data_IF_796071778502
#
_entry.id   IF_796071778502
#
_cell.length_a   1.000
_cell.length_b   1.000
_cell.length_c   1.000
_cell.angle_alpha   90.00
_cell.angle_beta   90.00
_cell.angle_gamma   90.00
#
_symmetry.space_group_name_H-M   'P 1'
#
loop_
_entity.id
_entity.type
_entity.pdbx_description
1 polymer ?
#
# COMPACT_ATOMS: atom_id res chain seq x y z
N UNK A 1 18.96 4.15 82.42
CA UNK A 1 19.02 2.99 82.33
C UNK A 1 18.01 3.32 81.04
N UNK A 2 18.69 2.43 79.46
CA UNK A 2 18.67 1.91 79.07
C UNK A 2 17.41 0.77 78.23
N UNK A 3 17.67 1.48 76.81
CA UNK A 3 16.79 -0.23 76.13
C UNK A 3 15.84 0.25 75.46
N UNK A 4 16.07 0.73 73.94
CA UNK A 4 16.85 -0.22 72.75
C UNK A 4 15.92 -0.40 71.89
N UNK A 5 16.68 -0.06 70.71
CA UNK A 5 16.22 0.39 69.65
C UNK A 5 15.81 -1.46 68.97
N UNK A 6 14.48 -1.89 68.25
CA UNK A 6 14.31 -2.52 67.21
C UNK A 6 13.89 -2.03 65.95
N UNK A 7 14.83 -1.81 64.73
CA UNK A 7 14.63 -1.80 63.67
C UNK A 7 13.55 -2.85 62.85
N UNK A 8 12.73 -2.38 62.20
CA UNK A 8 11.56 -3.65 61.64
C UNK A 8 11.94 -2.92 60.96
N UNK A 9 12.74 -3.14 59.44
CA UNK A 9 12.35 -3.61 57.96
C UNK A 9 11.55 -4.39 56.99
N UNK A 10 10.13 -3.89 56.45
CA UNK A 10 9.70 -4.86 55.62
C UNK A 10 9.98 -4.16 54.18
N UNK A 11 10.67 -5.25 54.04
CA UNK A 11 10.60 -5.50 52.48
C UNK A 11 9.53 -5.99 51.79
N UNK A 12 8.65 -4.75 51.47
CA UNK A 12 7.44 -4.43 50.21
C UNK A 12 7.87 -4.41 49.24
N UNK A 13 7.62 -5.70 48.38
CA UNK A 13 7.65 -5.54 47.12
C UNK A 13 6.81 -4.27 46.04
N UNK A 14 7.01 -3.90 45.56
CA UNK A 14 6.03 -2.63 44.61
C UNK A 14 4.98 -4.09 43.95
N UNK A 15 3.87 -3.86 44.71
CA UNK A 15 3.26 -4.22 43.49
C UNK A 15 2.20 -3.66 43.31
N UNK A 16 2.38 -3.64 41.31
CA UNK A 16 2.30 -2.57 41.04
C UNK A 16 0.41 -2.99 40.08
N UNK A 17 0.04 -1.44 40.92
CA UNK A 17 -1.21 -1.20 40.64
C UNK A 17 -1.68 -1.72 39.08
N UNK A 18 -2.92 -1.84 38.85
CA UNK A 18 -3.23 -1.95 37.28
C UNK A 18 -4.03 -0.63 37.15
N UNK A 19 -3.24 -0.04 35.97
CA UNK A 19 -3.93 0.88 35.48
C UNK A 19 -4.93 0.79 34.97
N UNK A 20 -5.84 1.40 34.94
CA UNK A 20 -7.74 1.17 34.67
C UNK A 20 -8.03 2.58 33.69
N UNK A 21 -7.85 2.40 32.77
CA UNK A 21 -8.17 3.40 31.86
C UNK A 21 -9.55 3.20 31.40
N UNK A 22 -10.65 3.68 31.78
CA UNK A 22 -12.04 3.75 31.27
C UNK A 22 -12.93 2.54 30.87
N UNK A 23 -12.91 1.41 31.59
CA UNK A 23 -13.47 -0.11 31.27
C UNK A 23 -12.71 -1.03 30.53
N UNK A 24 -11.53 -0.93 30.34
CA UNK A 24 -10.43 -1.53 29.56
C UNK A 24 -9.62 -1.96 30.47
N UNK A 25 -9.50 -3.42 30.95
CA UNK A 25 -8.51 -4.10 31.63
C UNK A 25 -7.76 -4.84 30.40
N UNK A 26 -6.35 -3.96 30.41
CA UNK A 26 -5.15 -4.37 29.93
C UNK A 26 -4.68 -5.61 30.77
N UNK A 27 -4.70 -7.34 30.14
CA UNK A 27 -4.35 -8.08 31.24
C UNK A 27 -3.11 -7.86 31.36
N UNK A 28 -2.57 -7.81 32.48
CA UNK A 28 -0.87 -7.74 32.89
C UNK A 28 0.17 -9.11 32.01
N UNK A 29 1.03 -8.91 31.12
CA UNK A 29 1.77 -9.36 30.55
C UNK A 29 1.13 -9.49 29.17
N UNK A 30 0.22 -8.83 28.58
CA UNK A 30 -0.30 -8.56 27.31
C UNK A 30 0.87 -8.35 26.05
N UNK A 31 1.33 -9.54 25.31
CA UNK A 31 2.13 -9.02 24.27
C UNK A 31 1.55 -7.95 23.03
N UNK A 32 2.06 -6.98 22.72
CA UNK A 32 2.24 -6.11 21.75
C UNK A 32 3.27 -6.46 21.09
N UNK A 33 2.96 -5.98 19.39
CA UNK A 33 3.89 -5.91 18.47
C UNK A 33 3.54 -4.91 17.66
N UNK A 34 4.55 -4.41 16.66
CA UNK A 34 4.28 -3.06 15.46
C UNK A 34 4.56 -4.05 14.24
N UNK A 35 3.90 -3.85 13.10
CA UNK A 35 4.71 -4.16 11.80
C UNK A 35 4.42 -3.03 11.06
N UNK A 36 5.50 -2.59 10.04
CA UNK A 36 5.36 -1.79 9.21
C UNK A 36 5.07 -2.20 7.84
N UNK A 37 3.78 -2.14 7.69
CA UNK A 37 3.46 -2.52 6.21
C UNK A 37 4.24 -1.76 4.71
N UNK A 38 4.56 -1.00 5.09
CA UNK A 38 5.42 -0.24 3.98
C UNK A 38 6.86 -0.73 3.70
N UNK A 39 7.59 -0.82 5.03
CA UNK A 39 8.79 -1.36 4.52
C UNK A 39 8.39 -2.71 4.55
N UNK A 40 7.56 -3.87 4.80
CA UNK A 40 7.20 -4.94 4.09
C UNK A 40 7.22 -4.77 2.97
N UNK A 41 6.09 -4.06 2.03
CA UNK A 41 5.53 -4.03 1.03
C UNK A 41 7.31 -3.40 0.16
N UNK A 42 7.98 -2.81 0.61
CA UNK A 42 9.09 -2.75 -0.08
C UNK A 42 10.24 -3.28 0.05
N UNK A 43 10.74 -4.14 0.66
CA UNK A 43 11.69 -5.18 1.08
C UNK A 43 11.49 -6.97 1.21
N UNK A 44 9.94 -7.40 0.77
CA UNK A 44 9.68 -8.58 0.94
C UNK A 44 9.66 -8.96 -1.01
N UNK A 45 9.82 -10.07 -1.22
CA UNK A 45 9.84 -10.48 -2.66
C UNK A 45 8.61 -10.59 -3.17
N UNK A 46 7.59 -10.66 -2.23
CA UNK A 46 5.91 -10.36 -2.95
C UNK A 46 5.65 -9.29 -3.13
N UNK A 47 6.34 -8.16 -2.45
CA UNK A 47 5.87 -6.79 -2.45
C UNK A 47 6.74 -6.13 -3.35
N UNK A 48 8.03 -6.62 -3.87
CA UNK A 48 8.47 -6.17 -5.07
C UNK A 48 7.83 -6.46 -6.18
N UNK A 49 7.47 -7.80 -6.40
CA UNK A 49 6.77 -8.19 -7.63
C UNK A 49 5.48 -7.67 -7.72
N UNK A 50 4.68 -7.27 -6.55
CA UNK A 50 3.84 -6.80 -6.93
C UNK A 50 3.89 -5.41 -7.43
N UNK A 51 4.96 -4.18 -6.65
CA UNK A 51 5.41 -3.14 -7.74
C UNK A 51 5.24 -3.19 -9.25
N UNK A 52 6.20 -4.57 -9.35
CA UNK A 52 6.55 -4.43 -10.89
C UNK A 52 5.73 -4.95 -11.74
N UNK A 53 4.38 -5.73 -11.13
CA UNK A 53 3.18 -5.84 -12.04
C UNK A 53 2.30 -4.58 -12.04
N UNK A 54 2.20 -3.71 -10.97
CA UNK A 54 1.78 -2.78 -11.65
C UNK A 54 2.07 -1.51 -11.97
N UNK A 55 3.53 -1.75 -12.40
CA UNK A 55 4.28 -0.77 -13.16
C UNK A 55 4.48 -1.69 -14.14
N UNK A 56 4.22 -2.76 -14.53
CA UNK A 56 4.54 -3.31 -15.86
C UNK A 56 3.14 -2.62 -16.91
N UNK A 57 2.13 -2.96 -16.00
CA UNK A 57 0.59 -2.55 -15.94
C UNK A 57 0.21 -1.17 -16.69
N UNK A 58 0.64 -0.31 -15.64
CA UNK A 58 0.76 0.80 -15.98
C UNK A 58 1.19 1.42 -17.27
N UNK A 59 2.72 1.07 -17.16
CA UNK A 59 3.77 1.21 -18.73
C UNK A 59 2.85 0.85 -19.86
N UNK A 60 1.97 -0.46 -20.10
CA UNK A 60 1.34 -0.69 -21.05
C UNK A 60 0.19 -0.44 -21.22
N UNK A 61 -0.43 0.47 -20.33
CA UNK A 61 -1.50 1.38 -20.75
C UNK A 61 -1.11 2.80 -21.24
N UNK A 62 0.10 3.21 -20.83
CA UNK A 62 0.75 4.57 -21.28
C UNK A 62 0.99 4.24 -23.12
N UNK A 63 1.63 3.13 -22.55
CA UNK A 63 2.40 2.49 -24.42
C UNK A 63 0.96 2.70 -25.54
N UNK A 64 -0.36 2.23 -24.91
CA UNK A 64 -1.61 2.17 -25.74
C UNK A 64 -1.93 3.63 -25.91
N UNK A 65 -2.14 4.73 -24.76
CA UNK A 65 -2.44 6.44 -25.65
C UNK A 65 -1.11 7.15 -26.18
N UNK A 66 0.16 6.72 -26.13
CA UNK A 66 1.16 6.66 -26.67
C UNK A 66 0.88 6.81 -28.31
N UNK A 67 0.49 5.14 -28.52
CA UNK A 67 -0.28 5.05 -30.09
C UNK A 67 -1.29 5.72 -30.50
N UNK A 68 -2.39 6.02 -29.80
CA UNK A 68 -3.68 6.70 -29.53
C UNK A 68 -3.21 8.47 -30.19
N UNK A 69 -2.20 8.41 -29.32
CA UNK A 69 -1.68 9.97 -29.67
C UNK A 69 -1.07 10.39 -31.06
N UNK A 70 0.04 9.40 -31.35
CA UNK A 70 0.60 9.15 -32.72
C UNK A 70 -0.20 9.11 -34.07
N UNK A 71 -1.31 8.18 -33.82
CA UNK A 71 -2.16 7.85 -34.88
C UNK A 71 -3.35 9.27 -34.88
N UNK A 72 -3.32 10.10 -34.31
CA UNK A 72 -4.44 11.20 -33.93
C UNK A 72 -3.16 12.54 -34.57
N UNK A 73 -2.18 12.39 -34.36
CA UNK A 73 -1.03 13.60 -34.94
C UNK A 73 -1.07 12.96 -36.76
N UNK A 74 -0.50 11.94 -36.89
CA UNK A 74 -0.51 11.66 -38.33
C UNK A 74 -1.88 11.82 -39.26
N UNK A 75 -3.35 11.62 -38.50
CA UNK A 75 -3.99 12.22 -38.98
C UNK A 75 -4.45 13.60 -39.00
N UNK A 76 -4.12 14.39 -38.21
CA UNK A 76 -4.19 15.87 -38.48
C UNK A 76 -2.95 16.35 -39.45
N UNK A 77 -1.30 15.66 -39.28
CA UNK A 77 -0.45 15.96 -40.65
C UNK A 77 -1.15 15.49 -42.28
N UNK A 78 -1.78 14.32 -42.34
CA UNK A 78 -2.41 14.08 -43.29
C UNK A 78 -3.68 14.47 -43.88
N UNK A 79 -4.08 15.53 -43.21
CA UNK A 79 -5.44 16.58 -43.45
C UNK A 79 -4.46 17.62 -43.76
N UNK A 80 -3.63 18.12 -43.01
CA UNK A 80 -2.83 19.35 -43.37
C UNK A 80 -2.57 19.17 -45.07
N UNK A 81 -1.75 18.08 -44.84
CA UNK A 81 -0.77 17.81 -46.58
C UNK A 81 -1.86 17.32 -47.83
N UNK A 82 -2.93 16.86 -47.47
CA UNK A 82 -4.04 17.24 -48.59
C UNK A 82 -5.12 18.44 -48.56
N UNK A 83 -5.29 19.17 -47.66
CA UNK A 83 -6.05 20.38 -47.90
C UNK A 83 -6.48 20.77 -49.11
N UNK A 84 -5.21 20.99 -49.67
CA UNK A 84 -5.35 22.16 -51.03
C UNK A 84 -6.25 21.17 -52.20
N UNK A 85 -6.41 19.78 -51.90
CA UNK A 85 -6.54 18.94 -52.83
C UNK A 85 -7.91 18.14 -52.67
N UNK A 86 -8.62 18.48 -51.77
CA UNK A 86 -9.68 17.63 -50.84
C UNK A 86 -10.66 18.77 -51.24
N UNK A 87 -12.25 17.91 -51.87
CA UNK A 87 -13.01 18.66 -51.80
C UNK A 87 -13.86 19.10 -50.56
N UNK A 88 -14.78 20.47 -50.50
CA UNK A 88 -15.34 21.00 -49.34
C UNK A 88 -16.36 19.86 -48.77
N UNK A 89 -16.64 18.54 -49.02
CA UNK A 89 -17.50 17.52 -48.51
C UNK A 89 -16.24 16.88 -48.04
N UNK A 90 -14.94 16.30 -48.65
CA UNK A 90 -14.23 15.33 -48.48
C UNK A 90 -13.15 16.14 -47.15
N UNK A 91 -13.42 17.27 -46.65
CA UNK A 91 -12.86 18.14 -45.70
C UNK A 91 -13.60 17.93 -44.59
N UNK A 92 -15.22 18.37 -44.62
CA UNK A 92 -15.62 18.24 -43.52
C UNK A 92 -15.69 16.42 -42.90
N UNK A 93 -15.69 16.06 -43.85
CA UNK A 93 -15.65 14.25 -43.40
C UNK A 93 -14.43 13.98 -42.92
N UNK A 94 -13.41 14.16 -42.93
CA UNK A 94 -11.75 14.13 -42.45
C UNK A 94 -12.30 14.99 -40.79
N UNK A 95 -12.78 16.10 -41.10
CA UNK A 95 -12.65 16.82 -39.78
C UNK A 95 -13.73 15.73 -38.65
N UNK A 96 -15.02 15.64 -38.67
CA UNK A 96 -15.83 14.93 -38.12
C UNK A 96 -15.07 13.74 -38.18
N UNK A 97 -14.26 12.88 -38.89
CA UNK A 97 -13.64 11.62 -38.38
C UNK A 97 -12.48 11.98 -36.90
N UNK A 98 -11.97 12.82 -37.55
CA UNK A 98 -10.40 13.48 -36.61
C UNK A 98 -11.33 13.91 -35.26
N UNK A 99 -12.49 14.63 -34.84
CA UNK A 99 -13.24 14.87 -33.89
C UNK A 99 -13.80 13.73 -33.15
N UNK A 100 -14.31 12.81 -34.11
CA UNK A 100 -14.32 11.44 -33.32
C UNK A 100 -13.41 10.80 -32.58
N UNK A 101 -12.51 10.58 -33.48
CA UNK A 101 -11.45 10.02 -32.54
C UNK A 101 -11.02 11.05 -31.26
N UNK A 102 -10.52 12.18 -31.57
CA UNK A 102 -10.35 13.09 -30.57
C UNK A 102 -11.41 12.66 -29.12
N UNK A 103 -12.40 12.69 -29.63
CA UNK A 103 -13.44 12.29 -28.13
C UNK A 103 -13.05 11.01 -27.83
N UNK A 104 -13.14 9.84 -28.27
CA UNK A 104 -12.53 8.40 -28.16
C UNK A 104 -11.16 8.70 -27.50
N UNK A 105 -10.38 8.82 -27.80
CA UNK A 105 -9.01 9.38 -26.99
C UNK A 105 -9.01 9.81 -25.93
N UNK A 106 -9.93 10.84 -25.56
CA UNK A 106 -10.12 11.54 -23.83
C UNK A 106 -11.13 10.44 -23.04
N UNK A 107 -11.72 9.98 -23.94
CA UNK A 107 -12.56 9.23 -23.20
C UNK A 107 -12.24 7.89 -22.91
N UNK A 108 -11.08 7.24 -23.29
CA UNK A 108 -10.25 6.19 -23.48
C UNK A 108 -8.80 6.70 -22.25
N UNK A 109 -8.65 7.33 -22.45
CA UNK A 109 -7.94 7.94 -21.35
C UNK A 109 -8.22 8.37 -19.87
N UNK A 110 -9.65 8.96 -19.73
CA UNK A 110 -10.39 8.55 -18.61
C UNK A 110 -10.62 7.00 -17.83
N UNK A 111 -10.99 6.17 -18.93
CA UNK A 111 -10.86 4.63 -18.80
C UNK A 111 -9.36 4.39 -18.09
N UNK A 112 -8.75 4.50 -18.80
CA UNK A 112 -7.17 3.83 -18.23
C UNK A 112 -6.71 4.42 -16.91
N UNK A 113 -6.84 5.51 -16.82
CA UNK A 113 -6.79 6.13 -15.41
C UNK A 113 -7.64 5.20 -14.83
N UNK A 114 -8.81 5.03 -14.77
CA UNK A 114 -9.63 4.14 -13.74
C UNK A 114 -9.20 2.63 -13.18
N UNK A 115 -9.19 2.26 -14.68
CA UNK A 115 -8.09 1.11 -14.46
C UNK A 115 -6.86 0.87 -14.13
N UNK A 116 -6.09 1.66 -13.72
CA UNK A 116 -4.51 2.21 -13.17
C UNK A 116 -4.94 2.30 -11.89
N UNK A 117 -6.26 3.10 -11.33
CA UNK A 117 -6.54 3.17 -9.91
C UNK A 117 -6.97 1.74 -9.54
N UNK A 118 -7.69 1.25 -9.87
CA UNK A 118 -8.42 0.08 -9.46
C UNK A 118 -7.31 -1.03 -9.13
N UNK A 119 -6.33 -1.36 -10.54
CA UNK A 119 -5.17 -2.03 -10.48
C UNK A 119 -4.78 -2.21 -9.11
N UNK A 120 -4.14 -0.59 -8.97
CA UNK A 120 -3.52 -0.25 -7.64
C UNK A 120 -3.92 -0.36 -6.57
N UNK A 121 -5.20 -0.76 -6.12
CA UNK A 121 -6.60 -0.91 -5.05
C UNK A 121 -6.11 -2.12 -4.93
N UNK A 122 -6.30 -3.55 -6.35
CA UNK A 122 -6.35 -4.44 -5.83
C UNK A 122 -5.24 -5.26 -5.78
N UNK A 123 -3.74 -4.85 -5.87
CA UNK A 123 -2.50 -5.07 -5.58
C UNK A 123 -1.99 -5.04 -4.26
N UNK A 124 -2.58 -3.48 -3.73
CA UNK A 124 -2.29 -3.48 -2.16
C UNK A 124 -3.09 -4.11 -1.21
N UNK A 125 -4.57 -4.38 -1.75
CA UNK A 125 -5.13 -5.32 -1.19
C UNK A 125 -5.31 -6.83 -1.10
N UNK A 126 -4.21 -7.20 -1.97
CA UNK A 126 -3.98 -8.25 -2.49
C UNK A 126 -2.63 -8.73 -2.25
N UNK A 127 -1.87 -7.70 -1.46
CA UNK A 127 -0.51 -7.59 -0.65
C UNK A 127 -0.86 -7.57 0.79
N UNK A 128 -2.34 -6.30 1.29
CA UNK A 128 -2.05 -6.61 2.53
C UNK A 128 -2.51 -8.27 2.99
N UNK A 129 -3.79 -8.65 2.47
CA UNK A 129 -4.27 -9.91 2.50
C UNK A 129 -3.03 -11.00 2.94
N UNK A 130 -2.20 -10.92 2.20
CA UNK A 130 -1.04 -11.44 2.74
C UNK A 130 0.10 -11.38 3.75
N UNK A 131 0.61 -9.98 3.74
CA UNK A 131 0.84 -10.01 5.18
C UNK A 131 -0.01 -9.91 6.41
N UNK A 132 -1.44 -9.71 6.93
CA UNK A 132 -2.47 -10.01 7.78
C UNK A 132 -2.19 -11.81 7.63
N UNK A 133 -2.48 -12.55 6.60
CA UNK A 133 -1.91 -14.32 7.24
C UNK A 133 -0.31 -14.53 7.64
N UNK A 134 0.75 -14.01 7.20
CA UNK A 134 1.83 -14.06 8.22
C UNK A 134 1.91 -13.63 9.27
N UNK A 135 1.41 -12.08 9.63
CA UNK A 135 1.25 -11.71 10.88
C UNK A 135 0.53 -12.35 11.83
N UNK A 136 -0.92 -12.75 11.39
CA UNK A 136 -2.05 -13.83 12.07
C UNK A 136 -0.93 -15.17 12.63
N UNK A 137 0.06 -15.75 11.84
CA UNK A 137 0.16 -16.88 11.77
C UNK A 137 1.43 -16.60 13.24
N UNK A 138 2.10 -15.46 13.11
CA UNK A 138 3.45 -15.32 13.72
C UNK A 138 2.63 -14.85 15.09
N UNK A 139 1.83 -13.67 15.20
CA UNK A 139 0.96 -13.39 16.93
C UNK A 139 0.49 -14.86 17.44
N UNK A 140 -0.42 -15.94 16.57
CA UNK A 140 -0.67 -17.25 17.10
C UNK A 140 0.95 -17.64 17.64
N UNK A 141 2.06 -18.21 17.00
CA UNK A 141 2.97 -18.69 16.98
C UNK A 141 3.63 -18.18 18.67
N UNK A 142 3.58 -16.68 18.55
CA UNK A 142 4.30 -16.19 19.94
C UNK A 142 3.61 -15.81 21.06
N UNK A 143 2.27 -15.87 21.04
CA UNK A 143 1.40 -15.41 21.94
C UNK A 143 1.06 -14.01 22.29
N UNK A 144 1.49 -13.18 20.86
CA UNK A 144 0.77 -12.02 20.61
C UNK A 144 -0.52 -11.34 20.56
N UNK A 145 -1.11 -10.53 21.59
CA UNK A 145 -2.55 -10.84 21.27
C UNK A 145 -2.96 -9.28 20.74
N UNK A 146 -2.04 -8.12 20.28
CA UNK A 146 -2.52 -7.46 19.13
C UNK A 146 -1.05 -6.97 18.55
N UNK A 147 -1.35 -6.49 16.75
CA UNK A 147 -0.15 -6.02 16.35
C UNK A 147 -0.62 -4.93 15.85
N UNK A 148 -0.08 -4.25 15.72
CA UNK A 148 -0.65 -2.49 15.60
C UNK A 148 0.53 -1.91 14.18
N UNK A 149 -0.08 -1.41 13.28
CA UNK A 149 0.77 -0.58 12.37
C UNK A 149 1.64 0.38 12.70
N UNK A 150 2.59 0.74 12.24
CA UNK A 150 3.54 1.58 12.65
C UNK A 150 4.40 1.76 11.02
N UNK A 151 4.60 3.28 11.28
CA UNK A 151 5.02 3.66 9.59
C UNK A 151 4.34 5.06 9.47
N UNK A 152 4.54 4.94 8.09
CA UNK A 152 3.80 6.68 7.79
C UNK A 152 2.40 6.27 7.32
N UNK A 153 1.70 6.36 7.69
CA UNK A 153 -0.40 6.29 8.28
C UNK A 153 -0.35 5.33 9.09
N UNK A 154 0.41 5.13 9.86
CA UNK A 154 0.45 3.93 11.12
C UNK A 154 -0.02 4.86 11.89
N UNK A 155 -1.08 4.22 13.14
CA UNK A 155 -1.31 5.29 14.42
C UNK A 155 -0.10 5.16 15.44
N UNK A 156 0.93 4.65 15.32
CA UNK A 156 1.86 4.25 16.38
C UNK A 156 2.39 5.37 15.95
N UNK A 157 3.24 6.30 17.61
CA UNK A 157 3.57 7.47 17.40
C UNK A 157 5.35 6.88 17.83
N UNK A 158 5.17 5.76 18.90
CA UNK A 158 6.83 5.33 19.21
C UNK A 158 6.21 3.91 19.38
N UNK A 159 7.46 2.92 18.90
CA UNK A 159 7.52 1.57 19.85
C UNK A 159 8.93 1.26 19.91
N UNK A 160 8.89 0.23 20.97
CA UNK A 160 10.51 -0.19 21.39
C UNK A 160 11.13 -0.87 19.89
N UNK A 161 12.18 -1.07 19.79
CA UNK A 161 12.51 -1.77 18.65
C UNK A 161 12.61 -3.24 18.86
N UNK A 162 12.13 -3.54 19.93
CA UNK A 162 11.89 -5.58 20.71
C UNK A 162 10.35 -5.66 20.59
N UNK A 163 9.67 -4.71 19.68
CA UNK A 163 8.47 -5.05 19.64
C UNK A 163 8.49 -5.08 17.88
N UNK A 164 9.30 -4.50 17.16
CA UNK A 164 8.93 -4.78 15.34
C UNK A 164 9.03 -6.49 14.92
N UNK A 165 7.87 -6.81 14.29
CA UNK A 165 7.92 -7.87 14.41
C UNK A 165 8.12 -7.76 11.96
N UNK A 166 8.67 -6.45 11.46
CA UNK A 166 8.50 -6.40 10.49
C UNK A 166 9.47 -7.16 9.92
N UNK A 167 11.09 -7.61 10.27
CA UNK A 167 11.84 -8.46 9.63
C UNK A 167 11.14 -9.40 9.25
N UNK A 168 10.92 -10.10 10.86
CA UNK A 168 10.45 -11.58 10.50
C UNK A 168 9.00 -11.82 9.43
N UNK A 169 8.07 -11.06 9.51
CA UNK A 169 6.78 -10.93 8.75
C UNK A 169 7.65 -10.81 6.97
N UNK A 170 9.04 -9.87 6.51
CA UNK A 170 9.60 -10.09 5.59
C UNK A 170 9.92 -11.92 5.44
N UNK A 171 10.73 -11.99 6.59
CA UNK A 171 11.28 -13.63 6.18
C UNK A 171 10.09 -14.16 6.33
N UNK A 172 8.98 -14.48 6.65
CA UNK A 172 8.18 -15.17 6.31
C UNK A 172 7.62 -15.15 5.15
N UNK A 173 7.18 -13.36 4.60
CA UNK A 173 6.71 -13.39 3.45
C UNK A 173 7.27 -14.17 2.51
N UNK A 174 8.55 -14.15 1.97
CA UNK A 174 10.03 -14.23 1.24
C UNK A 174 9.76 -16.24 1.05
N UNK A 175 9.65 -16.73 2.37
CA UNK A 175 9.64 -18.41 2.34
C UNK A 175 7.99 -18.74 2.03
N UNK A 176 6.67 -18.32 2.17
CA UNK A 176 5.60 -18.64 1.84
C UNK A 176 5.23 -18.08 0.59
N UNK A 177 6.05 -17.26 0.38
CA UNK A 177 5.57 -16.47 -1.32
C UNK A 177 6.25 -15.48 -1.85
N UNK A 178 7.51 -17.06 -2.36
CA UNK A 178 9.15 -16.30 -2.98
C UNK A 178 8.93 -16.11 -4.35
#
# INVERSE_FOLDING_TARGET
MLGGCQTATPGGKPVSSPTVIAGVTVPQGSKLAVVDPTRVLNESEAGKRSKDSLAAFTKNRQSLMELEEKELKRMEEDFIRQASVLSASAKKDREEQFRRRMTEYQQKGGDINREIQERQREVLEGFREKVEKIVGRLAQQENIQMVIEKGKGGVTIFSEPSLDLSDRVIEEMNKTFP
#
